data_IF_039169250332
#
_entry.id   IF_039169250332
#
_cell.length_a   1.000
_cell.length_b   1.000
_cell.length_c   1.000
_cell.angle_alpha   90.00
_cell.angle_beta   90.00
_cell.angle_gamma   90.00
#
_symmetry.space_group_name_H-M   'P 1'
#
loop_
_entity.id
_entity.type
_entity.pdbx_description
1 polymer ?
#
# COMPACT_ATOMS: atom_id res chain seq x y z
N UNK A 1 25.42 66.39 43.02
CA UNK A 1 26.35 64.99 43.04
C UNK A 1 25.29 64.04 42.62
N UNK A 2 24.82 63.33 41.73
CA UNK A 2 24.26 62.65 41.02
C UNK A 2 25.19 60.82 40.94
N UNK A 3 24.58 59.97 41.92
CA UNK A 3 25.13 58.55 42.24
C UNK A 3 24.39 57.78 41.18
N UNK A 4 24.93 57.30 40.11
CA UNK A 4 25.15 55.88 39.36
C UNK A 4 25.48 55.07 40.02
N UNK A 5 23.74 54.44 39.85
CA UNK A 5 24.04 52.57 40.75
C UNK A 5 24.03 51.70 39.53
N UNK A 6 25.27 50.75 39.51
CA UNK A 6 25.45 49.72 38.74
C UNK A 6 24.14 49.14 38.46
N UNK A 7 23.30 48.63 37.46
CA UNK A 7 22.23 47.52 37.52
C UNK A 7 23.41 46.17 37.07
N UNK A 8 23.37 45.95 38.19
CA UNK A 8 24.05 44.18 37.90
C UNK A 8 22.94 43.55 37.27
N UNK A 9 23.17 43.13 35.70
CA UNK A 9 22.61 42.01 35.18
C UNK A 9 22.62 40.55 36.20
N UNK A 10 22.18 39.83 36.59
CA UNK A 10 21.70 38.64 37.26
C UNK A 10 22.15 37.97 35.90
N UNK A 11 23.14 37.36 35.12
CA UNK A 11 23.26 36.21 34.56
C UNK A 11 22.56 34.69 35.30
N UNK A 12 21.54 34.25 34.87
CA UNK A 12 20.84 33.33 35.71
C UNK A 12 21.81 32.15 35.13
N UNK A 13 22.55 31.35 36.24
CA UNK A 13 22.99 29.99 36.04
C UNK A 13 22.22 29.41 36.06
N UNK A 14 21.80 28.77 34.63
CA UNK A 14 21.30 27.82 34.05
C UNK A 14 21.87 25.97 34.58
N UNK A 15 21.24 26.03 35.86
CA UNK A 15 22.15 24.76 36.70
C UNK A 15 21.82 23.81 35.99
N UNK A 16 22.83 23.47 35.16
CA UNK A 16 23.22 21.79 34.11
C UNK A 16 23.31 20.89 34.96
N UNK A 17 22.98 19.77 35.13
CA UNK A 17 23.13 18.43 35.72
C UNK A 17 23.45 17.42 34.77
N UNK A 18 24.63 16.40 34.82
CA UNK A 18 25.22 16.22 34.59
C UNK A 18 24.91 14.75 34.96
N UNK A 19 24.35 13.53 34.28
CA UNK A 19 23.98 12.42 34.80
C UNK A 19 24.38 11.44 34.23
N UNK A 20 24.73 10.22 34.50
CA UNK A 20 25.14 8.70 33.71
C UNK A 20 23.96 7.70 33.53
N UNK A 21 23.87 7.40 32.90
CA UNK A 21 22.60 6.10 32.99
C UNK A 21 23.58 4.90 32.39
N UNK A 22 23.67 3.75 33.39
CA UNK A 22 24.10 2.52 33.19
C UNK A 22 22.78 1.49 32.40
N UNK A 23 23.24 1.07 30.90
CA UNK A 23 21.56 0.95 30.04
C UNK A 23 22.09 -0.78 30.10
N UNK A 24 21.18 -1.67 30.75
CA UNK A 24 21.74 -3.37 30.89
C UNK A 24 20.56 -4.33 30.58
N UNK A 25 20.41 -5.13 29.97
CA UNK A 25 19.35 -6.36 29.63
C UNK A 25 18.72 -7.05 30.93
N UNK A 26 17.51 -6.71 30.92
CA UNK A 26 16.95 -7.18 32.26
C UNK A 26 16.89 -8.95 32.91
N UNK A 27 17.11 -9.60 31.80
CA UNK A 27 17.63 -11.18 31.99
C UNK A 27 18.83 -11.65 32.07
N UNK A 28 19.78 -10.81 31.40
CA UNK A 28 21.27 -11.42 31.54
C UNK A 28 22.04 -10.06 32.37
N UNK A 29 21.58 -9.24 32.60
CA UNK A 29 22.35 -7.84 33.04
C UNK A 29 23.18 -8.01 32.31
N UNK A 30 23.43 -7.75 31.16
CA UNK A 30 24.75 -7.66 29.80
C UNK A 30 24.45 -5.93 29.78
N UNK A 31 25.18 -5.25 29.23
CA UNK A 31 25.47 -3.81 29.08
C UNK A 31 25.08 -4.02 27.33
N UNK A 32 24.18 -3.04 26.73
CA UNK A 32 23.30 -2.90 25.87
C UNK A 32 23.79 -1.82 25.05
N UNK A 33 24.45 -1.34 24.05
CA UNK A 33 24.75 -0.95 22.93
C UNK A 33 23.91 0.02 22.02
N UNK A 34 24.34 1.00 21.94
CA UNK A 34 23.52 2.03 20.55
C UNK A 34 22.36 2.01 21.20
N UNK A 35 22.03 1.59 22.56
CA UNK A 35 20.16 2.53 22.83
C UNK A 35 20.28 3.80 22.82
N UNK A 36 19.15 4.30 21.78
CA UNK A 36 18.76 5.88 21.76
C UNK A 36 18.05 6.21 23.21
N UNK A 37 18.83 7.19 23.71
CA UNK A 37 18.20 7.61 25.27
C UNK A 37 18.00 9.45 24.73
N UNK A 38 17.09 9.51 24.74
CA UNK A 38 16.67 11.21 24.55
C UNK A 38 16.04 11.88 26.20
N UNK A 39 16.28 12.74 26.20
CA UNK A 39 15.65 13.48 27.07
C UNK A 39 14.36 14.72 27.02
N UNK A 40 13.20 15.01 27.41
CA UNK A 40 12.19 15.95 26.81
C UNK A 40 11.95 16.59 27.81
N UNK A 41 10.52 17.39 27.61
CA UNK A 41 10.93 18.73 28.73
C UNK A 41 8.73 18.16 28.93
N UNK A 42 8.32 19.17 29.32
CA UNK A 42 7.04 18.98 29.53
C UNK A 42 6.04 18.92 28.54
N UNK A 43 6.79 19.53 27.19
CA UNK A 43 5.67 19.98 26.07
C UNK A 43 6.03 18.37 25.43
N UNK A 44 6.80 17.50 25.81
CA UNK A 44 7.23 16.47 25.19
C UNK A 44 7.66 16.73 23.84
N UNK A 45 8.44 18.07 24.16
CA UNK A 45 10.06 18.54 22.90
C UNK A 45 10.96 17.73 23.32
N UNK A 46 12.21 17.11 22.37
CA UNK A 46 13.07 16.54 22.81
C UNK A 46 14.47 17.53 23.36
N UNK A 47 14.82 17.81 23.83
CA UNK A 47 15.87 18.97 24.16
C UNK A 47 17.35 18.40 24.22
N UNK A 48 17.73 16.61 24.25
CA UNK A 48 19.17 16.10 24.35
C UNK A 48 18.50 15.06 23.87
N UNK A 49 19.43 14.29 22.98
CA UNK A 49 19.70 12.78 23.02
C UNK A 49 21.63 12.60 22.99
N UNK A 50 21.54 11.17 22.96
CA UNK A 50 22.53 10.72 23.14
C UNK A 50 22.24 9.16 23.22
N UNK A 51 23.47 7.98 22.85
CA UNK A 51 23.33 7.01 22.60
C UNK A 51 24.74 5.89 23.34
N UNK A 52 24.19 4.52 24.07
CA UNK A 52 24.76 3.88 25.10
C UNK A 52 25.85 3.81 24.05
N UNK A 53 27.46 3.78 24.84
CA UNK A 53 28.91 2.80 24.19
C UNK A 53 28.63 1.50 24.72
N UNK A 54 29.81 1.24 24.02
CA UNK A 54 30.11 -0.19 24.46
C UNK A 54 30.21 -0.98 25.78
N UNK A 55 29.99 -0.10 27.07
CA UNK A 55 30.26 -0.27 28.76
C UNK A 55 28.43 0.22 28.90
N UNK A 56 27.61 -0.27 27.84
CA UNK A 56 26.26 0.53 27.81
C UNK A 56 25.78 1.66 28.94
N UNK A 57 26.80 3.10 28.81
CA UNK A 57 26.52 3.97 29.27
C UNK A 57 26.12 5.01 28.14
N UNK A 58 25.52 5.76 29.21
CA UNK A 58 24.91 7.32 28.45
C UNK A 58 24.94 8.03 29.48
N UNK A 59 25.53 9.05 28.82
CA UNK A 59 25.92 10.62 29.23
C UNK A 59 24.77 11.96 29.01
N UNK A 60 24.52 11.94 29.64
CA UNK A 60 23.02 12.98 29.32
C UNK A 60 23.54 14.52 30.50
N UNK A 61 23.53 15.55 29.79
CA UNK A 61 23.55 17.19 30.29
C UNK A 61 21.84 17.79 30.24
N UNK A 62 21.34 17.55 31.20
CA UNK A 62 19.83 17.95 31.44
C UNK A 62 19.61 19.05 31.90
N UNK A 63 18.71 19.88 31.50
CA UNK A 63 18.28 21.43 31.99
C UNK A 63 17.10 21.36 32.74
N UNK A 64 17.13 22.48 33.76
CA UNK A 64 15.86 21.92 34.45
C UNK A 64 14.54 22.31 34.12
N UNK A 65 14.17 22.22 32.77
CA UNK A 65 13.38 22.34 31.66
C UNK A 65 13.17 20.58 31.43
N UNK A 66 14.05 20.00 31.62
CA UNK A 66 13.76 18.08 31.08
C UNK A 66 12.97 17.53 32.40
N UNK A 67 12.33 16.23 31.90
CA UNK A 67 11.36 16.25 32.94
C UNK A 67 10.98 14.36 32.63
N UNK A 68 11.55 14.12 31.62
CA UNK A 68 11.48 12.87 31.05
C UNK A 68 12.68 12.11 30.50
N UNK A 69 13.36 11.05 30.54
CA UNK A 69 14.08 10.18 29.80
C UNK A 69 13.46 8.65 28.99
N UNK A 70 13.47 9.11 27.88
CA UNK A 70 13.31 7.59 27.17
C UNK A 70 14.51 7.13 26.64
N UNK A 71 14.33 5.34 26.70
CA UNK A 71 15.22 5.01 26.33
C UNK A 71 14.61 3.88 25.41
N UNK A 72 15.53 3.24 23.72
CA UNK A 72 14.90 3.11 23.12
C UNK A 72 15.86 2.46 22.33
N UNK A 73 15.35 0.94 22.09
CA UNK A 73 16.53 0.18 21.20
C UNK A 73 15.27 -0.62 20.57
N UNK A 74 15.82 -1.33 19.20
CA UNK A 74 15.49 -2.46 18.91
C UNK A 74 15.44 -3.62 19.13
N UNK A 75 13.97 -4.43 19.24
CA UNK A 75 13.87 -5.52 20.01
C UNK A 75 13.79 -5.82 21.61
N UNK A 76 13.85 -4.55 22.08
CA UNK A 76 13.58 -4.25 23.29
C UNK A 76 12.41 -3.03 23.38
N UNK A 77 11.78 -3.31 24.72
CA UNK A 77 10.43 -2.83 25.20
C UNK A 77 11.01 -1.34 25.70
N UNK A 78 10.56 -0.11 24.87
CA UNK A 78 10.78 1.33 25.09
C UNK A 78 10.31 1.49 26.67
N UNK A 79 11.43 2.18 27.41
CA UNK A 79 11.39 2.28 29.38
C UNK A 79 11.66 4.22 28.83
N UNK A 80 10.85 4.68 29.83
CA UNK A 80 10.73 6.16 30.34
C UNK A 80 10.92 6.27 31.63
N UNK A 81 11.39 7.17 32.10
CA UNK A 81 11.84 7.35 33.44
C UNK A 81 11.89 8.81 33.69
N UNK A 82 11.36 9.44 34.95
CA UNK A 82 11.12 10.79 35.32
C UNK A 82 12.29 11.11 36.09
N UNK A 83 12.58 12.63 35.47
CA UNK A 83 13.98 13.01 35.79
C UNK A 83 13.55 13.36 37.57
N UNK A 84 12.13 13.83 38.21
CA UNK A 84 12.12 13.87 39.80
C UNK A 84 12.45 12.48 40.34
N UNK A 85 12.44 11.25 39.55
CA UNK A 85 12.20 10.32 40.17
C UNK A 85 13.76 9.64 40.20
N UNK A 86 15.13 10.04 39.69
CA UNK A 86 16.42 10.19 39.81
C UNK A 86 16.84 10.27 41.00
N UNK A 87 17.31 9.20 41.70
CA UNK A 87 18.24 9.22 43.17
C UNK A 87 19.69 9.59 42.75
N UNK A 88 20.26 10.77 42.75
CA UNK A 88 21.88 11.13 41.95
C UNK A 88 21.92 10.92 40.83
N UNK A 89 23.21 11.12 40.43
CA UNK A 89 24.06 11.55 39.06
C UNK A 89 23.86 9.84 38.23
N UNK A 90 23.93 8.82 39.17
CA UNK A 90 24.14 7.63 38.09
C UNK A 90 22.98 6.53 38.91
N UNK A 91 22.94 6.41 37.65
CA UNK A 91 21.81 5.23 37.55
C UNK A 91 21.74 4.16 36.85
N UNK A 92 20.72 3.07 36.72
CA UNK A 92 20.56 1.70 36.12
C UNK A 92 19.57 1.44 35.27
N UNK A 93 19.22 1.34 34.18
CA UNK A 93 18.50 0.90 33.19
C UNK A 93 18.28 -0.25 32.56
N UNK A 94 17.14 -0.82 33.01
CA UNK A 94 16.93 -2.13 32.57
C UNK A 94 16.19 -2.36 31.75
N UNK A 95 16.62 -2.66 30.10
CA UNK A 95 15.22 -2.38 29.38
C UNK A 95 15.10 -4.26 28.90
N UNK A 96 13.81 -4.29 28.94
CA UNK A 96 13.40 -6.07 29.39
C UNK A 96 13.23 -6.64 27.15
N UNK A 97 14.12 -7.69 26.77
CA UNK A 97 13.83 -7.88 25.66
C UNK A 97 12.19 -8.19 25.08
N UNK A 98 12.40 -7.57 23.87
CA UNK A 98 10.74 -7.56 23.47
C UNK A 98 10.94 -8.40 22.26
N UNK A 99 9.87 -9.61 22.40
CA UNK A 99 9.23 -10.53 21.28
C UNK A 99 8.38 -9.61 20.65
N UNK A 100 8.27 -8.65 20.09
CA UNK A 100 7.20 -7.75 19.20
C UNK A 100 7.37 -8.50 18.14
N UNK A 101 6.42 -9.30 17.98
CA UNK A 101 6.70 -9.70 16.41
C UNK A 101 6.30 -8.62 15.34
N UNK A 102 7.51 -8.27 14.56
CA UNK A 102 7.16 -7.70 13.24
C UNK A 102 5.92 -7.52 12.82
N UNK A 103 5.45 -6.43 12.92
CA UNK A 103 3.67 -7.02 12.54
C UNK A 103 4.26 -6.81 11.03
N UNK A 104 3.97 -7.97 10.49
CA UNK A 104 3.49 -8.23 9.10
C UNK A 104 2.91 -6.84 8.44
N UNK A 105 4.22 -5.99 7.67
CA UNK A 105 3.58 -4.68 6.75
C UNK A 105 2.43 -5.26 5.83
N UNK A 106 1.34 -5.73 5.75
CA UNK A 106 0.78 -5.72 4.90
C UNK A 106 1.13 -4.33 3.51
N UNK A 107 1.88 -4.55 2.84
CA UNK A 107 1.49 -3.49 2.07
C UNK A 107 0.23 -4.08 0.90
N UNK A 108 -0.74 -3.33 1.58
CA UNK A 108 -2.20 -2.91 0.83
C UNK A 108 -1.50 -2.00 -0.86
N UNK A 109 -1.58 -3.18 -1.81
CA UNK A 109 -1.11 -3.09 -3.02
C UNK A 109 -2.05 -1.81 -3.57
N UNK A 110 -1.64 -0.62 -3.98
CA UNK A 110 -2.24 0.35 -4.38
C UNK A 110 -3.81 -0.28 -4.85
N UNK A 111 -4.86 -0.35 -5.67
CA UNK A 111 -5.32 -0.93 -6.10
C UNK A 111 -5.73 0.54 -7.65
N UNK A 112 -5.08 1.27 -7.48
CA UNK A 112 -4.79 1.84 -8.79
C UNK A 112 -3.92 2.49 -9.12
N UNK A 113 -2.82 2.01 -9.92
CA UNK A 113 -1.36 2.72 -10.21
C UNK A 113 -1.56 3.03 -12.03
N UNK A 114 -0.77 4.30 -12.22
CA UNK A 114 -0.73 4.89 -13.31
C UNK A 114 0.48 4.55 -13.91
N UNK A 115 1.02 4.23 -14.81
CA UNK A 115 2.11 4.55 -15.31
C UNK A 115 2.14 4.51 -17.37
N UNK A 116 2.63 6.18 -17.17
CA UNK A 116 2.69 6.83 -18.55
C UNK A 116 1.02 7.09 -18.89
N UNK A 117 0.43 6.45 -20.14
CA UNK A 117 -0.62 6.82 -20.61
C UNK A 117 -1.84 5.25 -20.12
N UNK A 118 -1.03 4.86 -18.99
CA UNK A 118 -1.67 3.72 -18.43
C UNK A 118 -2.55 3.32 -17.11
N UNK A 119 -3.70 3.42 -16.85
CA UNK A 119 -3.85 3.17 -15.57
C UNK A 119 -4.49 1.63 -15.31
N UNK A 120 -3.79 1.55 -14.47
CA UNK A 120 -3.97 -0.27 -14.00
C UNK A 120 -4.83 -0.27 -12.80
N UNK A 121 -5.62 -0.71 -12.81
CA UNK A 121 -6.97 -1.47 -12.19
C UNK A 121 -6.92 -2.77 -11.39
N UNK A 122 -6.39 -2.94 -10.47
CA UNK A 122 -6.21 -4.09 -9.46
C UNK A 122 -7.82 -4.84 -9.45
N UNK A 123 -8.00 -6.07 -10.00
CA UNK A 123 -9.51 -6.64 -10.25
C UNK A 123 -9.76 -6.88 -8.63
N UNK A 124 -8.94 -7.37 -7.90
CA UNK A 124 -9.42 -7.83 -6.43
C UNK A 124 -9.68 -6.66 -5.49
N UNK A 125 -9.71 -5.58 -5.74
CA UNK A 125 -9.80 -4.55 -4.91
C UNK A 125 -11.36 -3.88 -5.20
N UNK A 126 -11.31 -4.28 -6.53
CA UNK A 126 -13.18 -3.45 -6.93
C UNK A 126 -14.33 -4.56 -6.97
N UNK A 127 -13.68 -5.83 -6.59
CA UNK A 127 -14.16 -7.27 -6.94
C UNK A 127 -14.91 -7.44 -5.45
N UNK A 128 -16.57 -7.24 -5.76
CA UNK A 128 -17.34 -7.52 -4.54
C UNK A 128 -17.92 -9.27 -4.40
N UNK A 129 -18.44 -9.69 -3.18
CA UNK A 129 -18.82 -10.90 -3.06
C UNK A 129 -20.00 -11.94 -4.36
N UNK A 130 -20.39 -10.90 -4.97
CA UNK A 130 -21.58 -11.33 -5.28
C UNK A 130 -21.49 -10.85 -7.10
N UNK A 131 -20.13 -10.24 -7.41
CA UNK A 131 -19.28 -10.44 -8.45
C UNK A 131 -18.91 -11.64 -9.47
N UNK A 132 -19.38 -12.11 -10.47
CA UNK A 132 -18.97 -13.38 -11.32
C UNK A 132 -17.83 -12.93 -12.37
N UNK A 133 -18.48 -11.89 -13.28
CA UNK A 133 -17.97 -11.94 -14.52
C UNK A 133 -17.41 -10.60 -14.20
N UNK A 134 -16.14 -9.87 -15.43
CA UNK A 134 -15.71 -9.28 -15.51
C UNK A 134 -15.99 -7.81 -15.82
N UNK A 135 -17.53 -8.57 -16.41
CA UNK A 135 -18.17 -7.33 -16.81
C UNK A 135 -19.01 -6.38 -15.42
N UNK A 136 -18.63 -7.07 -14.53
CA UNK A 136 -19.25 -6.72 -12.97
C UNK A 136 -18.08 -5.73 -12.34
N UNK A 137 -17.34 -6.31 -12.66
CA UNK A 137 -16.13 -5.25 -11.86
C UNK A 137 -15.56 -3.78 -12.75
N UNK A 138 -15.93 -3.91 -14.17
CA UNK A 138 -15.50 -3.09 -15.53
C UNK A 138 -16.71 -1.59 -14.41
N UNK A 139 -17.64 -1.77 -14.29
CA UNK A 139 -18.67 -1.03 -14.08
C UNK A 139 -18.73 -0.64 -12.58
N UNK A 140 -17.47 -0.62 -11.88
CA UNK A 140 -16.88 -0.27 -10.71
C UNK A 140 -16.22 0.46 -11.22
N UNK A 141 -15.02 0.55 -11.77
CA UNK A 141 -13.68 1.28 -12.25
C UNK A 141 -13.89 2.39 -12.70
N UNK A 142 -13.40 3.27 -11.57
CA UNK A 142 -13.41 4.85 -11.75
C UNK A 142 -12.86 5.60 -13.42
N UNK A 143 -14.49 6.00 -13.92
CA UNK A 143 -14.01 6.39 -15.53
C UNK A 143 -15.02 5.62 -16.24
N UNK A 144 -14.94 4.43 -15.94
CA UNK A 144 -15.94 3.64 -16.83
C UNK A 144 -16.72 3.43 -16.73
N UNK A 145 -17.52 3.70 -17.78
CA UNK A 145 -19.17 2.98 -17.62
C UNK A 145 -19.01 1.67 -18.60
N UNK A 146 -20.42 0.75 -18.37
CA UNK A 146 -21.21 0.26 -19.08
C UNK A 146 -22.33 0.25 -19.29
N UNK A 147 -22.72 0.27 -21.06
CA UNK A 147 -23.77 0.84 -21.02
C UNK A 147 -24.76 -0.72 -20.93
N UNK A 148 -26.00 -0.40 -21.15
CA UNK A 148 -27.08 -1.56 -21.17
C UNK A 148 -26.48 -2.91 -22.05
N UNK A 149 -26.54 -2.31 -23.48
CA UNK A 149 -26.15 -2.98 -24.64
C UNK A 149 -24.38 -3.49 -24.83
N UNK A 150 -23.87 -3.55 -23.72
CA UNK A 150 -22.94 -3.97 -23.10
C UNK A 150 -21.36 -3.13 -23.62
N UNK A 151 -21.88 -2.08 -24.09
CA UNK A 151 -20.93 -1.40 -24.54
C UNK A 151 -19.88 -0.70 -23.81
N UNK A 152 -18.58 -0.72 -23.58
CA UNK A 152 -18.07 -0.15 -22.25
C UNK A 152 -17.14 1.26 -22.91
N UNK A 153 -17.80 2.31 -22.01
CA UNK A 153 -17.13 3.57 -22.42
C UNK A 153 -16.02 4.44 -20.93
N UNK A 154 -14.89 4.94 -21.60
CA UNK A 154 -14.07 5.76 -21.22
C UNK A 154 -14.22 7.01 -20.53
N UNK A 155 -14.55 7.63 -19.36
CA UNK A 155 -14.48 9.33 -19.46
C UNK A 155 -15.85 10.08 -20.99
N UNK A 156 -16.63 9.43 -20.56
CA UNK A 156 -18.17 9.85 -21.46
C UNK A 156 -17.72 9.23 -22.88
N UNK A 157 -16.78 8.77 -23.39
CA UNK A 157 -16.28 8.43 -25.03
C UNK A 157 -16.33 6.49 -24.72
N UNK A 158 -16.63 5.89 -25.80
CA UNK A 158 -16.42 4.56 -26.25
C UNK A 158 -14.82 4.46 -26.04
N UNK A 159 -14.80 3.26 -26.01
CA UNK A 159 -13.41 2.87 -26.42
C UNK A 159 -13.36 1.96 -27.97
N UNK A 160 -12.00 2.04 -27.89
CA UNK A 160 -11.94 1.97 -29.48
C UNK A 160 -10.94 0.37 -29.59
N UNK A 161 -10.35 -0.58 -28.64
CA UNK A 161 -10.69 -1.36 -28.66
C UNK A 161 -10.44 -2.71 -26.94
N UNK A 162 -10.76 -3.39 -27.43
CA UNK A 162 -10.62 -4.58 -26.08
C UNK A 162 -9.60 -5.60 -26.08
N UNK A 163 -8.25 -5.09 -25.50
CA UNK A 163 -7.23 -6.58 -25.78
C UNK A 163 -7.50 -7.49 -24.56
N UNK A 164 -6.81 -8.71 -24.85
CA UNK A 164 -6.81 -9.16 -23.58
C UNK A 164 -5.46 -9.77 -23.46
N UNK A 165 -4.42 -9.99 -22.63
CA UNK A 165 -3.15 -10.14 -22.63
C UNK A 165 -2.42 -9.77 -23.82
N UNK A 166 -2.86 -8.48 -24.08
CA UNK A 166 -2.35 -7.33 -25.41
C UNK A 166 -2.93 -7.59 -26.80
N UNK A 167 -3.71 -8.84 -27.23
CA UNK A 167 -4.04 -9.14 -28.33
C UNK A 167 -6.07 -8.71 -28.32
N UNK A 168 -6.36 -8.47 -29.79
CA UNK A 168 -7.64 -8.25 -29.76
C UNK A 168 -7.88 -9.05 -30.74
N UNK A 169 -8.56 -10.56 -30.01
CA UNK A 169 -9.13 -11.90 -30.07
C UNK A 169 -10.95 -11.53 -30.66
N UNK A 170 -11.54 -10.51 -30.10
CA UNK A 170 -13.09 -10.08 -30.61
C UNK A 170 -13.19 -9.01 -31.32
N UNK A 171 -12.62 -8.49 -31.94
CA UNK A 171 -12.81 -6.86 -32.06
C UNK A 171 -14.37 -6.17 -31.60
N UNK A 172 -14.76 -5.93 -32.50
CA UNK A 172 -16.36 -5.46 -32.01
C UNK A 172 -17.33 -6.52 -30.87
N UNK A 173 -16.88 -7.22 -30.87
CA UNK A 173 -17.61 -8.11 -29.99
C UNK A 173 -17.11 -8.41 -28.59
N UNK A 174 -16.07 -8.13 -27.88
CA UNK A 174 -15.72 -8.04 -26.85
C UNK A 174 -17.11 -8.19 -25.99
N UNK A 175 -18.20 -7.65 -26.25
CA UNK A 175 -18.96 -7.98 -24.83
C UNK A 175 -19.04 -9.45 -24.74
N UNK A 176 -19.19 -9.89 -25.20
CA UNK A 176 -19.26 -11.76 -25.23
C UNK A 176 -17.63 -12.13 -24.04
N UNK A 177 -16.73 -11.45 -24.27
CA UNK A 177 -15.68 -11.82 -23.51
C UNK A 177 -15.90 -11.24 -21.85
N UNK A 178 -16.31 -9.58 -22.08
CA UNK A 178 -16.61 -8.97 -20.57
C UNK A 178 -17.65 -9.90 -19.48
N UNK A 179 -18.77 -10.31 -20.50
CA UNK A 179 -20.04 -11.07 -19.53
C UNK A 179 -19.83 -12.58 -19.27
N UNK A 180 -18.81 -13.09 -19.99
CA UNK A 180 -18.00 -14.69 -20.11
C UNK A 180 -16.97 -14.83 -19.10
N UNK A 181 -15.92 -14.16 -18.99
CA UNK A 181 -14.63 -14.29 -18.17
C UNK A 181 -14.90 -14.24 -16.87
N UNK A 182 -15.35 -15.16 -16.07
CA UNK A 182 -15.02 -15.48 -14.87
C UNK A 182 -13.94 -14.37 -13.79
N UNK A 183 -14.35 -13.71 -13.18
CA UNK A 183 -13.27 -12.29 -12.53
C UNK A 183 -12.20 -12.88 -11.53
N UNK A 184 -12.48 -14.38 -11.40
CA UNK A 184 -11.00 -15.06 -10.37
C UNK A 184 -10.13 -15.28 -11.84
N UNK A 185 -10.48 -15.70 -13.21
CA UNK A 185 -9.25 -15.60 -14.20
C UNK A 185 -8.50 -14.59 -14.29
N UNK A 186 -8.85 -13.17 -13.87
CA UNK A 186 -8.69 -11.61 -13.91
C UNK A 186 -7.60 -11.36 -12.91
N UNK A 187 -6.71 -10.38 -13.27
CA UNK A 187 -5.72 -9.90 -12.18
C UNK A 187 -5.93 -8.76 -12.38
N UNK A 188 -5.91 -7.76 -13.05
CA UNK A 188 -6.20 -6.46 -13.94
C UNK A 188 -6.35 -5.90 -14.90
N UNK A 189 -7.20 -4.85 -14.51
CA UNK A 189 -7.73 -4.21 -16.13
C UNK A 189 -7.04 -2.96 -16.28
N UNK A 190 -5.91 -2.63 -17.59
CA UNK A 190 -5.00 -1.66 -17.81
C UNK A 190 -6.29 -1.19 -18.91
N UNK A 191 -6.20 0.41 -18.56
CA UNK A 191 -7.02 1.39 -19.43
C UNK A 191 -5.86 2.20 -19.94
N UNK A 192 -5.88 1.77 -21.01
CA UNK A 192 -4.97 3.12 -22.10
C UNK A 192 -5.57 4.18 -23.07
N UNK A 193 -5.23 5.29 -22.36
CA UNK A 193 -5.23 6.39 -22.66
C UNK A 193 -4.63 6.45 -23.87
N UNK A 194 -5.65 7.40 -24.58
CA UNK A 194 -4.69 7.86 -26.30
C UNK A 194 -4.64 6.80 -27.20
N UNK A 195 -4.99 5.70 -26.95
CA UNK A 195 -4.44 4.52 -27.66
C UNK A 195 -5.03 4.43 -28.86
N UNK A 196 -3.99 4.89 -30.00
CA UNK A 196 -3.69 4.64 -31.40
C UNK A 196 -3.84 3.21 -31.96
N UNK A 197 -4.99 2.62 -32.24
CA UNK A 197 -4.75 1.16 -32.86
C UNK A 197 -4.10 0.99 -34.10
N UNK A 198 -3.55 1.89 -34.94
CA UNK A 198 -2.99 1.87 -36.17
C UNK A 198 -1.79 2.05 -35.94
N UNK A 199 -0.80 0.65 -35.90
CA UNK A 199 0.63 1.05 -35.53
C UNK A 199 1.06 2.02 -36.26
N UNK A 200 1.29 2.04 -37.48
CA UNK A 200 1.38 3.49 -38.08
C UNK A 200 1.54 4.43 -37.53
N UNK A 201 0.37 5.02 -37.23
CA UNK A 201 0.00 6.13 -36.39
C UNK A 201 0.23 6.26 -35.23
N UNK A 202 1.06 5.33 -34.55
CA UNK A 202 1.67 5.53 -33.45
C UNK A 202 2.51 6.70 -33.41
N UNK A 203 2.32 7.60 -32.30
CA UNK A 203 3.19 8.62 -31.61
C UNK A 203 3.30 9.88 -33.54
N UNK A 204 2.52 9.58 -34.19
CA UNK A 204 2.43 10.43 -35.01
C UNK A 204 0.91 11.73 -35.41
N UNK A 205 -0.10 10.47 -35.13
CA UNK A 205 -1.77 11.16 -34.81
C UNK A 205 -1.83 10.88 -33.34
N UNK A 206 -2.05 11.66 -32.92
CA UNK A 206 -3.03 11.92 -30.89
C UNK A 206 -4.50 10.96 -31.36
N UNK A 207 -4.77 10.23 -30.65
CA UNK A 207 -5.79 9.76 -30.18
C UNK A 207 -6.41 10.30 -28.82
N UNK A 208 -7.88 10.54 -29.07
CA UNK A 208 -8.35 10.73 -27.94
C UNK A 208 -9.73 9.85 -27.14
N UNK A 209 -8.99 8.58 -28.36
CA UNK A 209 -9.86 7.15 -27.33
C UNK A 209 -8.98 6.33 -26.33
N UNK A 210 -9.99 5.64 -25.28
CA UNK A 210 -9.11 4.70 -24.53
C UNK A 210 -9.67 3.32 -25.31
N UNK A 211 -8.08 2.00 -24.84
CA UNK A 211 -8.63 0.94 -24.73
C UNK A 211 -8.81 0.39 -23.36
N UNK A 212 -9.28 -0.91 -23.24
CA UNK A 212 -8.61 -1.73 -22.53
C UNK A 212 -8.23 -2.83 -22.63
N UNK A 213 -6.97 -3.23 -21.52
CA UNK A 213 -6.40 -4.19 -21.90
C UNK A 213 -6.38 -5.28 -20.43
N UNK A 214 -7.29 -6.50 -21.04
CA UNK A 214 -7.16 -7.58 -19.78
C UNK A 214 -6.37 -8.53 -19.63
N UNK A 215 -5.90 -8.37 -18.18
CA UNK A 215 -4.83 -9.31 -17.77
C UNK A 215 -5.49 -9.95 -16.93
N UNK A 216 -4.62 -11.68 -17.24
CA UNK A 216 -5.04 -12.74 -16.57
C UNK A 216 -4.14 -13.06 -15.66
N UNK A 217 -4.80 -13.66 -14.63
CA UNK A 217 -4.10 -14.85 -13.67
C UNK A 217 -3.08 -15.26 -14.00
N UNK A 218 -1.87 -15.35 -13.17
CA UNK A 218 -1.07 -16.10 -13.68
C UNK A 218 -1.56 -17.76 -13.76
N UNK A 219 -2.23 -18.38 -12.97
CA UNK A 219 -3.42 -19.60 -12.92
C UNK A 219 -4.20 -19.56 -14.06
N UNK A 220 -4.85 -18.75 -14.71
CA UNK A 220 -5.42 -18.45 -15.49
C UNK A 220 -4.97 -18.35 -17.29
N UNK A 221 -3.81 -17.87 -17.23
CA UNK A 221 -2.86 -17.57 -18.14
C UNK A 221 -2.96 -18.91 -19.24
N UNK A 222 -2.35 -19.88 -18.98
CA UNK A 222 -2.48 -21.19 -19.53
C UNK A 222 -3.31 -22.31 -19.40
N UNK A 223 -4.48 -22.17 -18.90
CA UNK A 223 -5.17 -23.24 -18.61
C UNK A 223 -6.62 -22.13 -19.59
N UNK A 224 -7.74 -23.42 -19.83
CA UNK A 224 -8.80 -23.28 -20.55
C UNK A 224 -9.38 -22.66 -19.36
N UNK A 225 -10.82 -21.78 -19.41
CA UNK A 225 -11.53 -21.07 -18.63
C UNK A 225 -12.74 -20.86 -19.15
N UNK A 226 -13.85 -20.83 -18.26
CA UNK A 226 -15.12 -20.71 -19.08
C UNK A 226 -15.94 -20.97 -18.62
N UNK A 227 -17.26 -20.36 -19.05
CA UNK A 227 -18.72 -21.37 -18.09
C UNK A 227 -19.38 -22.02 -19.17
N UNK A 228 -20.09 -23.22 -18.38
CA UNK A 228 -21.18 -23.86 -19.50
C UNK A 228 -22.77 -23.61 -18.98
N UNK A 229 -23.66 -23.25 -19.03
CA UNK A 229 -24.80 -23.35 -18.30
C UNK A 229 -26.14 -23.91 -19.56
N UNK A 230 -26.67 -24.41 -18.57
CA UNK A 230 -28.14 -25.08 -19.32
C UNK A 230 -29.21 -24.41 -18.65
N UNK A 231 -29.74 -24.33 -19.53
CA UNK A 231 -31.37 -24.46 -18.76
C UNK A 231 -33.11 -25.07 -19.24
N UNK A 232 -33.75 -25.30 -18.47
CA UNK A 232 -34.80 -25.87 -18.79
C UNK A 232 -36.17 -25.30 -18.49
N UNK A 233 -36.88 -24.59 -19.45
CA UNK A 233 -38.39 -24.29 -18.91
C UNK A 233 -39.46 -25.01 -19.14
N UNK A 234 -40.39 -24.95 -18.47
CA UNK A 234 -41.79 -25.20 -17.87
C UNK A 234 -42.75 -23.99 -18.68
N UNK A 235 -44.40 -24.35 -19.14
CA UNK A 235 -45.22 -25.67 -19.38
C UNK A 235 -44.51 -26.28 -20.50
N UNK A 236 -43.76 -25.94 -21.35
CA UNK A 236 -43.65 -26.02 -22.50
C UNK A 236 -41.66 -26.99 -22.33
N UNK A 237 -41.20 -27.85 -23.28
CA UNK A 237 -40.16 -28.18 -23.25
C UNK A 237 -39.39 -26.80 -23.71
N UNK A 238 -38.70 -26.28 -22.97
CA UNK A 238 -37.82 -25.21 -23.56
C UNK A 238 -36.88 -25.62 -23.00
N UNK A 239 -35.31 -25.62 -23.40
CA UNK A 239 -33.64 -26.05 -23.49
C UNK A 239 -32.91 -25.13 -24.15
N UNK A 240 -32.03 -24.43 -23.17
CA UNK A 240 -31.12 -23.46 -23.61
C UNK A 240 -29.53 -24.17 -22.96
N UNK A 241 -28.62 -23.76 -23.88
CA UNK A 241 -27.48 -24.53 -23.60
C UNK A 241 -26.63 -22.93 -24.18
N UNK A 242 -25.63 -22.79 -23.88
CA UNK A 242 -24.41 -21.74 -23.64
C UNK A 242 -23.33 -22.45 -23.14
N UNK A 243 -22.07 -22.08 -23.97
CA UNK A 243 -20.62 -22.66 -23.57
C UNK A 243 -19.92 -21.58 -24.09
N UNK A 244 -18.86 -20.92 -23.36
CA UNK A 244 -18.17 -20.04 -23.41
C UNK A 244 -16.72 -20.89 -22.93
N UNK A 245 -15.72 -20.98 -23.51
CA UNK A 245 -14.56 -21.66 -23.05
C UNK A 245 -13.83 -20.69 -23.83
N UNK A 246 -12.52 -20.33 -23.16
CA UNK A 246 -10.94 -19.32 -23.56
C UNK A 246 -9.88 -19.95 -22.95
N UNK A 247 -9.11 -20.15 -23.82
CA UNK A 247 -7.58 -20.28 -23.75
C UNK A 247 -6.84 -19.04 -23.79
N UNK A 248 -6.10 -18.50 -23.06
CA UNK A 248 -5.24 -17.04 -23.63
C UNK A 248 -3.89 -16.92 -23.05
N UNK A 249 -3.08 -16.88 -24.06
CA UNK A 249 -1.70 -16.52 -23.53
C UNK A 249 -0.88 -15.16 -24.22
N UNK A 250 -0.36 -14.90 -24.07
CA UNK A 250 0.66 -13.61 -24.56
C UNK A 250 0.51 -13.72 -26.54
N UNK A 251 0.73 -15.14 -26.79
CA UNK A 251 1.25 -15.43 -28.05
C UNK A 251 0.11 -16.75 -28.58
N UNK A 252 -1.22 -16.75 -27.85
CA UNK A 252 -1.49 -17.93 -28.59
C UNK A 252 -3.24 -17.62 -28.09
N UNK A 253 -3.98 -17.37 -28.59
CA UNK A 253 -5.10 -17.09 -27.84
C UNK A 253 -6.63 -17.85 -28.58
N UNK A 254 -7.38 -19.23 -27.79
CA UNK A 254 -7.91 -19.96 -28.57
C UNK A 254 -9.77 -19.27 -27.80
N UNK A 255 -10.59 -18.68 -28.40
CA UNK A 255 -12.19 -18.41 -27.76
C UNK A 255 -13.19 -19.58 -29.01
N UNK A 256 -13.98 -20.51 -27.56
CA UNK A 256 -15.15 -21.03 -28.51
C UNK A 256 -16.25 -20.88 -27.25
N UNK A 257 -17.53 -20.40 -28.14
CA UNK A 257 -18.66 -20.20 -28.15
C UNK A 257 -19.84 -20.35 -28.78
N UNK A 258 -20.79 -21.64 -27.98
CA UNK A 258 -21.97 -22.23 -28.34
C UNK A 258 -22.87 -21.41 -27.27
N UNK A 259 -24.09 -21.59 -28.48
CA UNK A 259 -25.31 -20.55 -27.97
C UNK A 259 -26.20 -21.52 -28.56
#
# INVERSE_FOLDING_TARGET
LLLLLPTGQAHGQTSERHVTARIVNAETGAPIVDVLCSAWDGERHRTAFTQSDAKGEARFRLTPQDQLLSFVLLGYTKQELRISELSGDSFTVRLQPSTTPIREVHIKARPITVRGDTLRYRVKAFAGKRDRYLEDVIKKLPGVEVKENGRIEYQGKPINKFYIEGQDPLGSNYTQASRNIPINAVDQVDVIEHNQHKRVLQGLVPSDQAALNIRLSKASRFRPFGEVSAGTGLPAPLWEGKAFLMQASPTNQIITSLK
#
